data_IF_633363995944
#
_entry.id   IF_633363995944
#
_cell.length_a   1.000
_cell.length_b   1.000
_cell.length_c   1.000
_cell.angle_alpha   90.00
_cell.angle_beta   90.00
_cell.angle_gamma   90.00
#
_symmetry.space_group_name_H-M   'P 1'
#
loop_
_entity.id
_entity.type
_entity.pdbx_description
1 polymer ?
#
# COMPACT_ATOMS: atom_id res chain seq x y z
N UNK A 1 -45.86 4.43 53.96
CA UNK A 1 -45.93 3.50 53.31
C UNK A 1 -46.55 3.38 52.19
N UNK A 2 -45.94 4.25 50.84
CA UNK A 2 -45.50 3.90 50.25
C UNK A 2 -45.43 2.52 49.38
N UNK A 3 -45.79 2.00 48.54
CA UNK A 3 -45.59 1.36 46.96
C UNK A 3 -46.39 1.63 45.93
N UNK A 4 -45.35 2.31 45.05
CA UNK A 4 -44.83 2.86 43.63
C UNK A 4 -45.75 2.19 42.78
N UNK A 5 -46.48 2.42 42.07
CA UNK A 5 -46.55 1.97 40.30
C UNK A 5 -45.47 1.74 39.73
N UNK A 6 -45.59 0.85 39.25
CA UNK A 6 -44.21 0.44 37.79
C UNK A 6 -44.24 1.17 36.52
N UNK A 7 -43.45 2.38 36.63
CA UNK A 7 -43.04 2.86 35.60
C UNK A 7 -42.24 2.24 34.32
N UNK A 8 -42.59 1.97 33.42
CA UNK A 8 -41.98 1.91 31.87
C UNK A 8 -41.34 3.61 31.74
N UNK A 9 -40.36 3.24 31.20
CA UNK A 9 -39.98 4.78 30.45
C UNK A 9 -39.94 4.45 29.01
N UNK A 10 -40.33 5.60 28.25
CA UNK A 10 -40.09 5.72 27.07
C UNK A 10 -38.73 5.86 26.31
N UNK A 11 -38.48 5.76 24.97
CA UNK A 11 -36.98 6.09 23.98
C UNK A 11 -36.64 7.68 24.39
N UNK A 12 -35.23 7.16 24.42
CA UNK A 12 -34.74 8.60 24.50
C UNK A 12 -34.19 8.53 22.83
N UNK A 13 -34.35 9.49 22.14
CA UNK A 13 -33.44 9.66 21.19
C UNK A 13 -31.97 10.83 21.43
N UNK A 14 -31.09 9.82 21.34
CA UNK A 14 -29.63 10.60 21.45
C UNK A 14 -28.74 10.40 20.32
N UNK A 15 -29.05 11.07 19.55
CA UNK A 15 -28.26 11.41 17.96
C UNK A 15 -27.15 11.78 18.89
N UNK A 16 -25.44 11.37 18.85
CA UNK A 16 -24.88 11.88 19.14
C UNK A 16 -23.61 11.27 17.81
N UNK A 17 -23.09 12.31 16.84
CA UNK A 17 -22.02 12.39 16.32
C UNK A 17 -21.08 12.30 16.88
N UNK A 18 -19.89 10.89 17.01
CA UNK A 18 -18.86 10.64 17.90
C UNK A 18 -18.59 9.29 17.37
N UNK A 19 -17.87 8.73 16.59
CA UNK A 19 -17.92 7.11 16.49
C UNK A 19 -17.09 7.24 15.32
N UNK A 20 -16.19 8.31 14.72
CA UNK A 20 -15.23 8.20 13.76
C UNK A 20 -13.80 8.30 14.20
N UNK A 21 -13.94 9.80 14.82
CA UNK A 21 -12.66 9.54 15.36
C UNK A 21 -11.77 9.28 16.08
N UNK A 22 -12.58 8.27 17.11
CA UNK A 22 -11.70 7.21 17.84
C UNK A 22 -10.94 6.09 17.11
N UNK A 23 -10.82 5.90 15.84
CA UNK A 23 -9.97 5.09 15.37
C UNK A 23 -9.25 5.73 14.29
N UNK A 24 -8.76 7.08 14.26
CA UNK A 24 -7.77 7.44 13.29
C UNK A 24 -7.06 8.41 14.24
N UNK A 25 -5.59 7.87 14.67
CA UNK A 25 -4.88 9.02 15.29
C UNK A 25 -4.63 9.29 16.65
N UNK A 26 -3.48 8.47 17.31
CA UNK A 26 -3.02 9.06 18.33
C UNK A 26 -1.73 8.71 18.53
N UNK A 27 -0.41 10.13 18.22
CA UNK A 27 0.72 9.89 19.39
C UNK A 27 1.94 9.26 17.98
N UNK A 28 1.64 9.09 17.10
CA UNK A 28 2.59 7.96 15.72
C UNK A 28 3.86 9.41 15.24
N UNK A 29 3.11 10.79 15.34
CA UNK A 29 3.22 12.22 14.39
C UNK A 29 5.06 12.53 15.07
N UNK A 30 5.27 12.36 16.64
CA UNK A 30 6.11 12.78 16.69
C UNK A 30 7.62 12.62 16.92
N UNK A 31 7.68 11.20 16.25
CA UNK A 31 9.00 10.14 15.85
C UNK A 31 9.62 10.66 14.87
N UNK A 32 8.70 10.94 13.86
CA UNK A 32 8.88 10.66 12.15
C UNK A 32 10.03 11.64 11.89
N UNK A 33 10.08 12.54 12.33
CA UNK A 33 10.94 14.03 12.02
C UNK A 33 12.40 13.32 12.57
N UNK A 34 12.58 12.77 13.14
CA UNK A 34 14.18 12.74 13.58
C UNK A 34 14.99 11.68 13.13
N UNK A 35 14.79 11.32 11.94
CA UNK A 35 15.38 10.04 11.61
C UNK A 35 15.74 10.14 9.63
N UNK A 36 15.46 11.51 9.80
CA UNK A 36 15.73 11.82 7.81
C UNK A 36 16.52 13.12 8.03
N UNK A 37 17.35 13.39 9.18
CA UNK A 37 18.55 14.63 9.06
C UNK A 37 19.55 14.08 9.51
N UNK A 38 19.92 12.80 9.61
CA UNK A 38 21.39 12.55 9.45
C UNK A 38 21.48 11.65 8.01
N UNK A 39 22.55 11.69 7.60
CA UNK A 39 22.72 11.13 6.22
C UNK A 39 22.86 12.14 4.99
N UNK A 40 23.76 12.99 5.01
CA UNK A 40 23.42 13.61 3.53
C UNK A 40 24.60 12.73 2.76
N UNK A 41 24.05 12.63 1.68
CA UNK A 41 24.14 11.30 0.63
C UNK A 41 25.92 12.25 0.72
N UNK A 42 26.51 11.32 -0.13
CA UNK A 42 27.68 11.64 -1.19
C UNK A 42 27.49 11.75 -2.41
N UNK A 43 27.41 12.33 -3.35
CA UNK A 43 27.06 13.04 -4.92
C UNK A 43 27.42 11.87 -5.39
N UNK A 44 27.06 11.21 -6.09
CA UNK A 44 26.80 10.04 -7.42
C UNK A 44 27.07 10.70 -8.80
N UNK A 45 27.46 10.84 -9.47
CA UNK A 45 27.34 11.22 -11.07
C UNK A 45 26.65 10.23 -11.90
N UNK A 46 25.33 11.68 -12.14
CA UNK A 46 24.42 12.09 -13.56
C UNK A 46 24.90 11.15 -14.26
N UNK A 47 24.80 9.96 -14.80
CA UNK A 47 24.90 9.55 -16.59
C UNK A 47 25.09 8.05 -16.13
N UNK A 48 23.87 6.76 -16.09
CA UNK A 48 23.87 5.90 -16.56
C UNK A 48 22.78 5.09 -17.54
N UNK A 49 22.85 5.65 -18.73
CA UNK A 49 21.84 5.02 -20.05
C UNK A 49 21.08 3.45 -19.43
N UNK A 50 19.60 3.35 -19.54
CA UNK A 50 19.70 2.21 -19.98
C UNK A 50 19.27 1.49 -20.99
N UNK A 51 19.79 0.50 -21.40
CA UNK A 51 19.96 -0.05 -22.61
C UNK A 51 18.78 -0.45 -23.07
N UNK A 52 18.34 -0.32 -24.16
CA UNK A 52 17.50 -1.22 -24.94
C UNK A 52 16.19 -0.36 -25.44
N UNK A 53 16.06 0.50 -26.20
CA UNK A 53 15.38 0.52 -27.15
C UNK A 53 15.87 1.11 -28.32
N UNK A 54 14.84 -0.59 -28.91
CA UNK A 54 15.65 -0.73 -30.93
C UNK A 54 14.24 -0.92 -31.71
N UNK A 55 13.85 0.07 -32.05
CA UNK A 55 12.92 0.01 -33.07
C UNK A 55 13.22 -0.55 -34.42
N UNK A 56 12.81 -2.12 -34.21
CA UNK A 56 12.75 -2.72 -35.43
C UNK A 56 12.83 -4.37 -35.43
N UNK A 57 12.08 -4.97 -35.65
CA UNK A 57 11.38 -6.40 -35.60
C UNK A 57 12.63 -7.31 -36.32
N UNK A 58 13.48 -8.00 -35.18
CA UNK A 58 13.34 -9.48 -36.13
C UNK A 58 13.53 -10.26 -34.99
N UNK A 59 13.04 -11.17 -35.14
CA UNK A 59 12.96 -12.44 -34.21
C UNK A 59 14.40 -12.95 -33.41
N UNK A 60 14.32 -13.46 -31.79
CA UNK A 60 15.22 -14.09 -31.12
C UNK A 60 14.66 -15.40 -31.25
N UNK A 61 14.90 -16.43 -31.37
CA UNK A 61 14.78 -17.71 -31.52
C UNK A 61 15.73 -18.42 -30.17
N UNK A 62 15.25 -17.80 -28.80
CA UNK A 62 15.61 -18.34 -27.99
C UNK A 62 14.38 -19.05 -27.24
N UNK A 63 14.42 -20.20 -26.89
CA UNK A 63 13.71 -21.23 -26.73
C UNK A 63 13.17 -21.17 -25.37
N UNK A 64 11.76 -20.47 -25.73
CA UNK A 64 10.90 -19.91 -24.69
C UNK A 64 10.41 -21.48 -24.09
N UNK A 65 10.76 -21.98 -22.70
CA UNK A 65 10.49 -22.88 -21.82
C UNK A 65 8.84 -22.58 -21.57
N UNK A 66 7.68 -23.70 -22.04
CA UNK A 66 6.64 -23.56 -21.84
C UNK A 66 6.13 -22.67 -20.72
N UNK A 67 5.48 -21.68 -20.23
CA UNK A 67 5.82 -21.00 -19.00
C UNK A 67 4.42 -21.66 -18.55
N UNK A 68 4.82 -22.87 -17.68
CA UNK A 68 4.18 -23.59 -16.45
C UNK A 68 3.01 -22.69 -15.96
N UNK A 69 1.99 -22.90 -15.84
CA UNK A 69 0.90 -22.00 -14.98
C UNK A 69 1.72 -21.72 -13.41
N UNK A 70 2.03 -20.43 -13.23
CA UNK A 70 1.93 -20.63 -11.80
C UNK A 70 1.03 -21.77 -10.91
N UNK A 71 1.28 -22.31 -9.94
CA UNK A 71 0.80 -22.97 -8.98
C UNK A 71 -0.63 -22.37 -8.67
N UNK A 72 -1.94 -23.11 -8.71
CA UNK A 72 -3.00 -22.38 -8.07
C UNK A 72 -3.21 -22.79 -7.13
N UNK A 73 -2.66 -23.32 -6.14
CA UNK A 73 -2.52 -23.95 -4.68
C UNK A 73 -2.30 -22.94 -4.06
N UNK A 74 -3.09 -22.80 -2.66
CA UNK A 74 -2.65 -21.77 -1.81
C UNK A 74 -1.71 -23.02 -0.75
N UNK A 75 -0.67 -22.28 -0.20
CA UNK A 75 0.00 -23.46 0.83
C UNK A 75 0.01 -23.36 2.12
N UNK A 76 -0.93 -21.89 2.43
CA UNK A 76 -1.26 -22.06 4.14
C UNK A 76 -2.19 -23.28 4.36
N UNK A 77 -2.73 -24.00 3.79
CA UNK A 77 -3.47 -25.21 4.25
C UNK A 77 -2.67 -26.05 4.30
N UNK A 78 -2.00 -26.25 3.66
CA UNK A 78 0.08 -27.32 4.43
C UNK A 78 0.70 -26.95 5.70
N UNK A 79 0.17 -26.11 6.29
CA UNK A 79 0.68 -25.56 7.06
C UNK A 79 0.13 -26.40 8.63
N UNK A 80 1.08 -27.14 8.96
CA UNK A 80 0.71 -27.97 10.61
C UNK A 80 0.21 -26.94 11.69
N UNK A 81 -0.63 -27.72 12.36
CA UNK A 81 -1.98 -27.21 13.11
C UNK A 81 -0.90 -26.55 14.48
N UNK A 82 -1.12 -25.46 14.93
CA UNK A 82 -0.01 -24.86 15.73
C UNK A 82 -0.23 -25.41 16.49
N UNK A 83 1.18 -25.83 17.73
CA UNK A 83 1.68 -25.66 19.28
C UNK A 83 1.84 -24.32 19.45
N UNK A 84 1.50 -24.05 20.79
CA UNK A 84 1.27 -22.65 21.24
C UNK A 84 2.42 -21.77 21.58
N UNK A 85 2.87 -20.28 21.19
CA UNK A 85 3.35 -19.51 22.38
C UNK A 85 2.33 -18.10 21.89
N UNK A 86 1.34 -18.17 22.15
CA UNK A 86 0.52 -16.82 21.98
C UNK A 86 1.72 -15.81 22.83
N UNK A 87 2.25 -14.35 21.96
CA UNK A 87 2.60 -13.22 22.75
C UNK A 87 1.03 -12.22 21.97
N UNK A 88 0.18 -12.27 23.16
CA UNK A 88 -1.16 -11.36 22.81
C UNK A 88 -0.75 -9.96 23.29
N UNK A 89 -0.69 -9.03 22.11
CA UNK A 89 -0.32 -7.77 22.48
C UNK A 89 -1.28 -7.03 21.92
N UNK A 90 -2.32 -5.96 22.21
CA UNK A 90 -3.42 -5.29 21.66
C UNK A 90 -2.73 -4.02 21.36
N UNK A 91 -2.06 -3.66 20.47
CA UNK A 91 -1.48 -2.11 19.80
C UNK A 91 -2.78 -1.28 19.82
N UNK A 92 -2.58 0.02 20.06
CA UNK A 92 -3.23 0.84 19.90
C UNK A 92 -4.02 1.08 18.70
N UNK A 93 -3.77 0.29 17.84
CA UNK A 93 -4.37 0.05 15.98
C UNK A 93 -5.56 -1.42 15.98
N UNK A 94 -5.84 -1.41 17.43
CA UNK A 94 -6.62 -2.82 17.58
C UNK A 94 -6.10 -4.39 16.72
N UNK A 95 -5.38 -4.29 16.03
CA UNK A 95 -4.56 -5.79 15.17
C UNK A 95 -3.37 -6.36 16.47
N UNK A 96 -4.31 -7.44 16.94
CA UNK A 96 -3.11 -9.09 17.85
C UNK A 96 -3.22 -9.80 16.30
N UNK A 97 -1.49 -10.15 16.49
CA UNK A 97 -0.62 -10.47 16.19
C UNK A 97 -0.51 -11.69 16.87
N UNK A 98 -0.67 -12.64 16.30
CA UNK A 98 0.04 -14.31 16.77
C UNK A 98 1.41 -15.16 15.83
N UNK A 99 1.87 -15.52 16.79
CA UNK A 99 3.37 -16.01 16.05
C UNK A 99 3.56 -17.56 17.02
N UNK A 100 3.46 -18.32 15.53
CA UNK A 100 3.93 -19.65 16.18
C UNK A 100 5.85 -19.73 15.75
N UNK A 101 6.38 -20.64 16.48
CA UNK A 101 7.57 -21.58 16.16
C UNK A 101 7.37 -22.81 15.20
N UNK A 102 7.37 -23.61 14.05
CA UNK A 102 7.19 -25.02 13.70
C UNK A 102 8.48 -25.61 13.45
N UNK A 103 8.95 -26.40 14.22
CA UNK A 103 10.21 -27.07 14.09
C UNK A 103 10.28 -28.07 12.73
N UNK A 104 8.93 -28.78 12.25
CA UNK A 104 9.05 -29.83 11.44
C UNK A 104 7.31 -29.06 10.49
N UNK A 105 7.37 -30.21 9.70
CA UNK A 105 5.84 -30.17 9.17
C UNK A 105 5.82 -29.49 7.97
N UNK A 106 6.90 -28.05 7.70
CA UNK A 106 6.95 -27.16 6.15
C UNK A 106 7.47 -28.05 4.92
N UNK A 107 8.08 -29.23 4.46
CA UNK A 107 8.81 -29.07 3.72
C UNK A 107 7.58 -29.07 2.28
N UNK A 108 6.05 -29.79 2.61
CA UNK A 108 5.40 -29.13 1.18
C UNK A 108 5.07 -28.01 1.06
N UNK A 109 5.19 -27.06 2.02
CA UNK A 109 4.71 -25.58 1.77
C UNK A 109 5.85 -25.02 1.18
N UNK A 110 7.13 -25.25 1.51
CA UNK A 110 8.44 -24.99 1.63
C UNK A 110 8.62 -25.69 -0.05
N UNK A 111 8.54 -26.56 -1.09
CA UNK A 111 8.31 -26.72 -1.68
C UNK A 111 7.42 -25.85 -2.75
N UNK A 112 6.51 -25.93 -2.15
CA UNK A 112 5.53 -25.00 -3.51
C UNK A 112 5.43 -23.66 -3.45
N UNK A 113 6.16 -22.88 -2.11
CA UNK A 113 7.01 -21.55 -2.16
C UNK A 113 7.89 -21.11 -3.04
N UNK A 114 9.22 -22.63 -3.08
CA UNK A 114 10.22 -22.35 -3.85
C UNK A 114 10.03 -22.51 -5.28
N UNK A 115 9.05 -22.90 -5.99
CA UNK A 115 8.43 -23.03 -7.03
C UNK A 115 7.32 -22.00 -7.45
N UNK A 116 7.21 -21.31 -6.27
CA UNK A 116 6.07 -20.41 -7.08
C UNK A 116 6.74 -19.10 -7.21
N UNK A 117 6.59 -18.06 -8.34
CA UNK A 117 6.51 -16.38 -7.92
C UNK A 117 5.93 -15.43 -6.46
N UNK A 118 6.55 -14.97 -6.67
CA UNK A 118 6.47 -13.87 -5.18
C UNK A 118 6.52 -12.50 -6.24
N UNK A 119 5.63 -11.73 -5.24
CA UNK A 119 5.37 -10.25 -5.51
C UNK A 119 5.97 -9.95 -4.42
N UNK A 120 6.84 -8.38 -4.67
CA UNK A 120 7.45 -7.92 -3.71
C UNK A 120 6.21 -6.75 -3.71
N UNK A 121 5.81 -7.68 -1.96
CA UNK A 121 4.07 -6.06 -1.60
C UNK A 121 4.93 -5.44 -1.00
N UNK A 122 6.00 -5.59 -0.38
CA UNK A 122 6.35 -4.15 0.49
C UNK A 122 8.35 -4.59 0.53
N UNK A 123 8.84 -3.26 0.67
CA UNK A 123 10.58 -3.03 0.51
C UNK A 123 11.13 -3.54 -0.51
N UNK A 124 10.67 -2.72 -1.21
CA UNK A 124 11.41 -2.26 -2.31
C UNK A 124 12.80 -1.85 -2.69
N UNK A 125 12.86 -0.96 -1.71
CA UNK A 125 13.86 -0.10 -1.10
C UNK A 125 15.12 -1.00 -0.64
N UNK A 126 14.50 -1.67 0.38
CA UNK A 126 15.15 -2.62 0.87
C UNK A 126 16.00 -4.08 0.31
N UNK A 127 14.79 -4.68 -0.44
CA UNK A 127 15.55 -5.45 -1.37
C UNK A 127 16.50 -4.95 -2.27
N UNK A 128 16.22 -4.10 -3.02
CA UNK A 128 17.72 -3.08 -3.71
C UNK A 128 18.95 -2.67 -3.29
N UNK A 129 18.67 -2.40 -2.01
CA UNK A 129 19.74 -2.64 -0.77
C UNK A 129 20.46 -3.46 -0.48
N UNK A 130 19.71 -4.45 -0.29
CA UNK A 130 20.02 -6.07 -0.71
C UNK A 130 21.04 -6.57 -1.23
N UNK A 131 20.18 -6.23 -2.52
CA UNK A 131 20.45 -6.64 -3.77
C UNK A 131 22.27 -6.16 -4.09
N UNK A 132 22.45 -4.58 -3.95
CA UNK A 132 23.82 -3.90 -3.89
C UNK A 132 24.94 -4.80 -2.87
N UNK A 133 24.72 -5.01 -1.92
CA UNK A 133 25.24 -5.66 -0.84
C UNK A 133 25.72 -7.04 -1.18
N UNK A 134 24.85 -7.51 -1.24
CA UNK A 134 24.66 -9.21 -2.31
C UNK A 134 26.23 -9.02 -3.27
N UNK A 135 26.19 -8.38 -4.22
CA UNK A 135 27.01 -7.38 -5.04
C UNK A 135 28.46 -7.42 -4.96
N UNK A 136 28.45 -6.42 -4.06
CA UNK A 136 29.45 -5.96 -3.38
C UNK A 136 30.14 -7.14 -2.43
N UNK A 137 29.32 -8.02 -1.50
CA UNK A 137 30.04 -9.22 -0.48
C UNK A 137 30.43 -10.19 -2.10
N UNK A 138 29.55 -10.55 -2.54
CA UNK A 138 30.14 -11.48 -3.52
C UNK A 138 31.46 -11.37 -4.35
N UNK A 139 31.77 -9.80 -4.84
CA UNK A 139 32.62 -9.73 -5.44
C UNK A 139 34.08 -9.85 -4.92
N UNK A 140 33.73 -9.09 -3.54
CA UNK A 140 35.21 -9.11 -2.31
C UNK A 140 35.24 -10.91 -1.65
N UNK A 141 33.87 -11.93 -1.57
CA UNK A 141 34.29 -12.93 -0.56
C UNK A 141 33.88 -14.55 -1.86
N UNK A 142 33.28 -14.21 -2.53
CA UNK A 142 32.75 -14.87 -3.40
C UNK A 142 30.49 -15.35 -2.35
N UNK A 143 30.21 -16.38 -2.65
CA UNK A 143 28.85 -16.73 -2.45
C UNK A 143 28.91 -16.48 -0.88
N UNK A 144 27.94 -16.85 -0.09
CA UNK A 144 27.78 -16.63 1.19
C UNK A 144 26.69 -16.36 1.95
N UNK A 145 26.17 -15.23 3.15
CA UNK A 145 25.03 -15.35 3.66
C UNK A 145 24.33 -14.20 3.20
N UNK A 146 24.79 -13.10 2.66
CA UNK A 146 24.47 -12.12 1.71
C UNK A 146 23.48 -12.85 0.50
N UNK A 147 23.77 -13.42 0.16
CA UNK A 147 22.83 -14.04 -0.61
C UNK A 147 21.57 -14.69 -0.40
N UNK A 148 21.05 -15.10 0.81
CA UNK A 148 19.62 -14.83 1.25
C UNK A 148 19.36 -13.04 2.09
N UNK A 149 17.93 -13.19 2.28
CA UNK A 149 17.50 -12.14 2.56
C UNK A 149 16.29 -12.39 3.20
N UNK A 150 16.37 -12.57 4.76
CA UNK A 150 14.94 -12.98 6.03
C UNK A 150 13.25 -12.36 5.31
N UNK A 151 12.90 -12.44 4.56
CA UNK A 151 11.82 -11.99 4.45
C UNK A 151 10.15 -12.92 4.83
N UNK A 152 9.19 -12.06 4.82
CA UNK A 152 7.86 -12.46 4.67
C UNK A 152 7.28 -13.14 4.23
N UNK A 153 6.50 -14.04 3.94
CA UNK A 153 5.77 -14.43 2.88
C UNK A 153 4.37 -14.51 3.23
N UNK A 154 3.62 -13.93 2.34
CA UNK A 154 2.34 -13.76 2.50
C UNK A 154 1.33 -14.73 1.65
N UNK A 155 0.52 -15.62 2.07
CA UNK A 155 -0.72 -16.25 1.07
C UNK A 155 -1.32 -15.47 0.54
N UNK A 156 -1.18 -14.13 -0.41
CA UNK A 156 -2.30 -13.43 -0.87
C UNK A 156 -3.44 -13.80 -1.50
N UNK A 157 -3.58 -15.01 -1.77
CA UNK A 157 -4.99 -15.96 -2.37
C UNK A 157 -5.51 -16.46 -1.33
N UNK A 158 -5.14 -16.84 0.27
CA UNK A 158 -5.38 -17.48 1.09
C UNK A 158 -6.54 -16.37 1.79
N UNK A 159 -5.47 -15.26 2.31
CA UNK A 159 -5.67 -13.90 2.96
C UNK A 159 -6.71 -12.97 2.44
N UNK A 160 -6.35 -12.92 0.88
CA UNK A 160 -7.05 -11.68 0.11
C UNK A 160 -6.80 -10.44 0.80
N UNK A 161 -5.63 -10.03 1.29
CA UNK A 161 -5.75 -8.85 1.77
C UNK A 161 -5.82 -7.56 1.20
N UNK A 162 -7.05 -6.38 1.90
CA UNK A 162 -6.73 -5.22 1.61
C UNK A 162 -5.84 -4.17 0.75
N UNK A 163 -5.61 -3.86 -0.23
CA UNK A 163 -4.42 -2.83 -0.26
C UNK A 163 -5.15 -1.33 -0.47
N UNK A 164 -4.83 -0.41 0.70
CA UNK A 164 -5.56 0.60 0.72
C UNK A 164 -5.18 1.65 0.21
N UNK A 165 -5.74 2.85 -0.02
CA UNK A 165 -4.90 3.69 -1.39
C UNK A 165 -4.02 4.54 -0.30
N UNK A 166 -3.63 5.35 -1.41
CA UNK A 166 -2.08 6.40 -0.50
C UNK A 166 -2.67 7.73 -1.62
N UNK A 167 -3.13 8.63 -0.57
CA UNK A 167 -4.38 9.57 -1.81
C UNK A 167 -2.87 10.74 -1.82
N UNK A 168 -3.46 11.57 -3.29
CA UNK A 168 -1.90 12.54 -4.19
C UNK A 168 -2.40 13.52 -3.57
N UNK A 169 -1.70 14.00 -2.95
CA UNK A 169 -1.59 15.48 -2.36
C UNK A 169 -0.61 16.41 -3.38
N UNK A 170 -1.37 17.73 -4.07
CA UNK A 170 -0.39 18.46 -5.12
C UNK A 170 0.12 19.75 -4.29
N UNK A 171 1.30 19.64 -3.81
CA UNK A 171 1.63 20.58 -3.26
C UNK A 171 2.28 21.88 -4.47
N UNK A 172 1.93 21.80 -5.28
CA UNK A 172 2.23 23.19 -6.74
C UNK A 172 2.82 22.06 -8.01
N UNK A 173 2.82 23.04 -8.72
CA UNK A 173 2.87 23.13 -10.31
C UNK A 173 1.11 23.47 -10.88
N UNK A 174 1.45 23.27 -12.60
CA UNK A 174 0.50 23.45 -13.15
C UNK A 174 -0.53 22.80 -13.03
N UNK A 175 -1.32 22.10 -12.38
CA UNK A 175 -2.07 20.87 -12.77
C UNK A 175 -2.80 21.26 -14.22
N UNK A 176 -2.88 20.54 -14.91
CA UNK A 176 -4.40 20.41 -15.74
C UNK A 176 -5.52 21.07 -15.15
N UNK A 177 -6.69 21.03 -16.15
CA UNK A 177 -7.68 21.45 -15.21
C UNK A 177 -8.56 19.94 -14.44
N UNK A 178 -9.03 20.20 -13.69
CA UNK A 178 -9.44 19.19 -12.81
C UNK A 178 -10.15 18.51 -13.34
N UNK A 179 -10.42 17.34 -13.34
CA UNK A 179 -11.25 16.20 -14.12
C UNK A 179 -13.07 16.74 -13.60
N UNK A 180 -13.49 17.46 -14.88
CA UNK A 180 -14.91 17.21 -13.87
C UNK A 180 -15.82 16.49 -13.75
N UNK A 181 -16.12 17.13 -12.41
CA UNK A 181 -16.76 15.80 -11.39
C UNK A 181 -17.78 16.26 -10.66
N UNK A 182 -18.67 15.81 -10.46
CA UNK A 182 -20.02 16.11 -9.77
C UNK A 182 -20.11 16.69 -8.50
N UNK A 183 -20.41 17.74 -7.92
CA UNK A 183 -19.80 17.82 -6.51
C UNK A 183 -21.00 17.16 -5.83
N UNK A 184 -20.17 16.81 -4.50
CA UNK A 184 -20.68 15.95 -3.13
C UNK A 184 -20.23 17.01 -1.88
N UNK A 185 -21.10 16.44 -1.05
CA UNK A 185 -21.40 17.54 0.07
C UNK A 185 -20.12 17.51 0.97
N UNK A 186 -19.24 17.09 1.38
CA UNK A 186 -17.94 16.95 1.76
C UNK A 186 -17.08 15.21 2.14
N UNK A 187 -16.52 15.01 2.21
CA UNK A 187 -15.66 13.96 2.30
C UNK A 187 -15.59 12.59 2.43
N UNK A 188 -16.54 12.79 3.50
CA UNK A 188 -17.75 11.30 3.90
C UNK A 188 -18.36 10.73 2.92
N UNK A 189 -19.23 11.86 2.26
CA UNK A 189 -19.81 11.17 0.57
C UNK A 189 -18.51 10.90 -0.27
N UNK A 190 -17.50 11.77 -0.49
CA UNK A 190 -16.27 11.18 -1.16
C UNK A 190 -15.71 9.91 -0.85
N UNK A 191 -15.82 9.69 0.02
CA UNK A 191 -15.08 8.45 0.95
C UNK A 191 -16.32 6.63 0.29
N UNK A 192 -17.41 7.42 0.40
CA UNK A 192 -18.44 6.10 0.56
C UNK A 192 -18.65 5.77 -1.31
N UNK A 193 -18.46 6.81 -2.63
CA UNK A 193 -18.67 7.09 -3.40
C UNK A 193 -17.26 6.20 -4.65
N UNK A 194 -16.44 6.85 -3.45
CA UNK A 194 -15.26 6.48 -4.79
C UNK A 194 -14.90 4.64 -4.71
N UNK A 195 -14.99 4.27 -6.10
CA UNK A 195 -14.83 3.07 -6.61
C UNK A 195 -13.63 2.72 -7.45
N UNK A 196 -13.08 1.71 -7.08
CA UNK A 196 -12.07 1.10 -8.22
C UNK A 196 -12.43 0.34 -9.42
N UNK A 197 -13.72 0.09 -8.89
CA UNK A 197 -14.53 -0.59 -10.50
C UNK A 197 -14.94 0.23 -11.06
N UNK A 198 -15.47 1.06 -10.97
CA UNK A 198 -15.93 2.31 -11.70
C UNK A 198 -15.12 3.50 -11.99
N UNK A 199 -14.11 3.15 -11.95
CA UNK A 199 -12.59 4.58 -11.93
C UNK A 199 -12.93 5.29 -11.64
N UNK A 200 -13.82 5.83 -10.44
CA UNK A 200 -14.01 7.04 -9.58
C UNK A 200 -13.07 6.70 -8.39
N UNK A 201 -12.67 8.54 -8.42
CA UNK A 201 -11.85 9.43 -7.42
C UNK A 201 -12.64 10.41 -6.76
N UNK A 202 -12.08 10.71 -5.55
CA UNK A 202 -12.44 12.35 -4.93
C UNK A 202 -11.48 12.91 -5.43
N UNK A 203 -12.01 14.45 -5.70
CA UNK A 203 -11.16 15.62 -5.66
C UNK A 203 -11.68 16.59 -4.91
N UNK A 204 -10.69 16.88 -4.16
CA UNK A 204 -10.62 18.40 -2.89
C UNK A 204 -9.86 19.45 -3.76
N UNK A 205 -10.57 20.68 -3.84
CA UNK A 205 -9.56 21.84 -4.39
C UNK A 205 -10.17 22.87 -3.08
N UNK A 206 -9.47 24.17 -3.80
CA UNK A 206 -10.06 25.30 -3.76
C UNK A 206 -10.57 25.88 -4.78
N UNK A 207 -12.14 26.09 -4.68
CA UNK A 207 -12.82 26.88 -5.64
C UNK A 207 -13.60 28.13 -5.39
N UNK A 208 -13.02 29.70 -5.57
CA UNK A 208 -13.92 30.71 -5.25
C UNK A 208 -13.73 30.99 -3.98
N UNK A 209 -12.50 30.49 -3.33
CA UNK A 209 -12.29 30.59 -1.61
C UNK A 209 -13.11 29.77 -0.99
N UNK A 210 -13.54 28.52 -1.82
CA UNK A 210 -14.00 27.95 -0.82
C UNK A 210 -13.78 26.31 -0.92
N UNK A 211 -13.77 25.63 -0.20
CA UNK A 211 -13.16 23.98 -0.11
C UNK A 211 -14.18 23.41 -0.56
N UNK A 212 -14.04 22.37 -1.53
CA UNK A 212 -14.94 22.04 -2.67
C UNK A 212 -14.45 20.29 -3.01
N UNK A 213 -15.75 19.59 -2.86
CA UNK A 213 -15.77 17.92 -3.13
C UNK A 213 -16.13 17.90 -4.45
N UNK A 214 -15.54 16.55 -5.14
CA UNK A 214 -15.93 16.24 -6.73
C UNK A 214 -16.06 14.88 -6.25
N UNK A 215 -16.62 13.91 -7.12
CA UNK A 215 -16.36 12.41 -7.73
C UNK A 215 -16.17 12.85 -9.33
N UNK A 216 -14.62 12.70 -9.57
CA UNK A 216 -14.61 12.73 -11.04
C UNK A 216 -14.38 10.74 -11.41
N UNK A 217 -14.70 10.33 -12.70
CA UNK A 217 -14.51 9.12 -13.35
C UNK A 217 -13.27 9.35 -14.33
N UNK A 218 -12.48 8.64 -14.20
CA UNK A 218 -11.26 8.11 -15.11
C UNK A 218 -11.48 7.20 -16.42
N UNK A 219 -11.13 7.71 -17.34
CA UNK A 219 -11.13 6.77 -18.81
C UNK A 219 -10.18 5.60 -18.46
N UNK A 220 -9.80 4.28 -18.60
CA UNK A 220 -8.71 3.03 -18.02
C UNK A 220 -8.93 1.93 -18.14
N UNK A 221 -8.26 1.10 -17.39
CA UNK A 221 -8.49 0.49 -17.00
C UNK A 221 -8.08 0.26 -15.42
N UNK A 222 -8.72 -0.28 -14.28
CA UNK A 222 -7.86 -0.31 -12.75
C UNK A 222 -6.87 -0.98 -12.43
N UNK A 223 -5.90 -0.85 -12.06
CA UNK A 223 -6.48 0.50 -10.55
C UNK A 223 -6.81 2.11 -11.04
N UNK A 224 -7.90 2.93 -10.08
CA UNK A 224 -7.77 4.01 -10.13
C UNK A 224 -6.37 4.82 -10.06
N UNK A 225 -5.66 4.40 -9.18
CA UNK A 225 -4.49 5.33 -9.11
C UNK A 225 -3.10 5.06 -10.53
N UNK A 226 -3.40 4.13 -11.17
CA UNK A 226 -2.96 4.04 -12.44
C UNK A 226 -3.46 4.73 -13.77
N UNK A 227 -4.92 5.04 -13.13
CA UNK A 227 -5.41 5.54 -14.38
C UNK A 227 -5.25 7.35 -14.12
N UNK A 228 -5.46 7.41 -12.68
CA UNK A 228 -5.04 8.67 -12.45
C UNK A 228 -3.40 9.60 -12.90
N UNK A 229 -2.76 8.69 -12.36
CA UNK A 229 -1.16 8.79 -13.16
C UNK A 229 -1.18 9.44 -14.70
N UNK A 230 -1.50 7.96 -15.62
CA UNK A 230 -1.75 8.38 -17.00
C UNK A 230 -2.65 9.46 -17.65
N UNK A 231 -3.61 9.69 -16.96
CA UNK A 231 -4.63 10.93 -17.54
C UNK A 231 -4.13 12.37 -17.29
N UNK A 232 -3.55 11.97 -15.84
CA UNK A 232 -3.54 13.89 -14.83
C UNK A 232 -2.44 13.45 -14.58
N UNK A 233 -1.63 13.07 -13.64
CA UNK A 233 -0.58 13.69 -12.89
C UNK A 233 1.05 13.43 -14.08
N UNK A 234 0.89 12.24 -14.39
CA UNK A 234 2.36 12.09 -15.21
C UNK A 234 2.30 13.03 -16.45
N UNK A 235 1.29 13.63 -17.28
CA UNK A 235 0.90 14.37 -18.20
C UNK A 235 1.23 16.20 -17.44
N UNK A 236 0.97 15.86 -16.54
CA UNK A 236 1.33 17.36 -15.48
C UNK A 236 2.61 18.21 -15.53
N UNK A 237 3.20 18.84 -16.15
CA UNK A 237 4.94 19.71 -16.03
C UNK A 237 4.96 19.98 -14.48
N UNK A 238 6.01 19.78 -14.33
CA UNK A 238 6.97 20.14 -13.08
C UNK A 238 5.64 20.04 -11.81
N UNK A 239 4.79 18.78 -11.70
CA UNK A 239 4.18 18.34 -10.29
C UNK A 239 4.59 18.07 -9.37
N UNK A 240 4.35 18.39 -8.30
CA UNK A 240 4.85 17.97 -6.68
C UNK A 240 4.25 17.83 -5.95
N UNK A 241 3.97 16.38 -5.79
CA UNK A 241 3.42 15.31 -5.13
C UNK A 241 3.87 14.93 -3.71
N UNK A 242 2.88 15.26 -2.90
CA UNK A 242 2.61 14.57 -1.37
C UNK A 242 2.15 13.42 -1.54
N UNK A 243 2.41 12.14 -0.93
CA UNK A 243 1.75 11.08 -0.76
C UNK A 243 1.10 10.86 1.11
N UNK A 244 -0.54 10.64 1.24
CA UNK A 244 -1.10 10.72 2.19
C UNK A 244 -2.26 9.72 2.36
N UNK A 245 -2.04 8.69 3.54
CA UNK A 245 -2.68 7.94 3.18
C UNK A 245 -3.74 7.70 4.46
N UNK A 246 -4.07 8.86 4.73
CA UNK A 246 -5.80 9.58 5.58
C UNK A 246 -5.84 10.59 4.84
N UNK A 247 -7.15 10.28 3.92
CA UNK A 247 -7.78 11.31 3.66
C UNK A 247 -8.24 12.68 4.29
N UNK A 248 -8.49 12.59 5.62
CA UNK A 248 -8.67 13.80 5.88
C UNK A 248 -7.75 14.61 6.24
N UNK A 249 -6.60 14.51 6.74
CA UNK A 249 -4.80 14.76 6.20
C UNK A 249 -5.12 15.34 4.87
N UNK A 250 -5.10 14.66 4.07
CA UNK A 250 -5.35 14.91 2.46
C UNK A 250 -5.98 16.32 2.73
N UNK A 251 -6.98 16.46 2.57
CA UNK A 251 -8.56 16.74 2.76
C UNK A 251 -8.12 18.55 3.48
N UNK A 252 -7.28 18.35 4.62
CA UNK A 252 -6.99 19.49 5.70
C UNK A 252 -5.66 20.02 5.33
N UNK A 253 -4.84 19.67 4.42
CA UNK A 253 -3.46 20.28 3.76
C UNK A 253 -4.26 21.24 2.39
N UNK A 254 -5.58 20.92 2.20
CA UNK A 254 -6.20 22.15 1.14
C UNK A 254 -6.57 22.94 1.42
N UNK A 255 -7.69 22.75 2.35
CA UNK A 255 -8.23 23.53 3.29
C UNK A 255 -7.62 24.70 4.13
N UNK A 256 -6.23 24.02 4.76
CA UNK A 256 -4.91 25.16 5.04
C UNK A 256 -4.39 25.75 3.62
N UNK A 257 -4.24 25.82 2.66
CA UNK A 257 -3.83 26.42 1.77
C UNK A 257 -2.17 25.32 1.60
N UNK A 258 -1.87 24.53 2.16
CA UNK A 258 -0.85 23.74 2.07
C UNK A 258 -0.36 23.25 0.83
N UNK A 259 -1.85 22.96 0.00
CA UNK A 259 -1.70 22.42 -0.87
C UNK A 259 -2.63 22.80 -1.73
N UNK A 260 -2.66 22.99 -3.27
CA UNK A 260 -3.88 23.47 -4.34
C UNK A 260 -4.67 21.85 -4.64
N UNK A 261 -4.38 21.05 -4.30
CA UNK A 261 -5.43 20.12 -4.63
C UNK A 261 -5.05 18.28 -3.80
N UNK A 262 -6.70 17.50 -3.86
CA UNK A 262 -5.96 16.57 -3.11
C UNK A 262 -6.68 15.73 -3.91
N UNK A 263 -6.67 13.65 -4.41
CA UNK A 263 -7.26 13.40 -5.36
C UNK A 263 -7.19 12.09 -4.21
N UNK A 264 -8.26 11.72 -3.61
CA UNK A 264 -9.01 10.99 -2.84
C UNK A 264 -9.26 9.51 -3.34
N UNK A 265 -8.63 8.20 -3.17
CA UNK A 265 -8.52 6.94 -3.87
C UNK A 265 -9.32 5.82 -3.57
N UNK A 266 -9.97 5.51 -3.85
CA UNK A 266 -10.40 4.25 -3.36
C UNK A 266 -8.74 2.69 -3.05
N UNK A 267 -9.59 2.36 -1.72
CA UNK A 267 -8.90 0.57 -1.99
C UNK A 267 -8.76 -0.04 -3.32
N UNK A 268 -7.60 -0.63 -3.11
CA UNK A 268 -7.43 -1.73 -5.01
C UNK A 268 -7.82 -3.39 -4.19
N UNK A 269 -7.58 -4.27 -5.24
CA UNK A 269 -7.54 -5.42 -4.42
C UNK A 269 -6.24 -6.33 -5.08
N UNK A 270 -5.63 -7.19 -4.08
CA UNK A 270 -4.46 -7.58 -4.55
C UNK A 270 -4.24 -7.97 -5.90
N UNK A 271 -5.40 -9.01 -6.64
CA UNK A 271 -5.16 -9.78 -7.46
C UNK A 271 -4.97 -8.50 -9.01
N UNK A 272 -5.73 -7.52 -8.55
CA UNK A 272 -5.34 -6.27 -9.53
C UNK A 272 -3.82 -6.07 -9.67
N UNK A 273 -3.20 -5.82 -8.57
CA UNK A 273 -2.18 -5.22 -8.32
C UNK A 273 -1.10 -6.54 -8.97
N UNK A 274 -1.04 -7.96 -8.87
CA UNK A 274 -0.90 -8.92 -9.09
C UNK A 274 -0.68 -8.90 -10.62
N UNK A 275 -2.13 -9.00 -11.12
CA UNK A 275 -2.53 -8.88 -12.69
C UNK A 275 -1.22 -8.22 -13.60
N UNK A 276 -1.26 -7.06 -12.82
CA UNK A 276 -0.32 -6.06 -13.66
C UNK A 276 1.03 -6.11 -13.62
N UNK A 277 1.31 -6.39 -12.33
CA UNK A 277 3.25 -7.22 -12.23
C UNK A 277 3.14 -8.08 -13.08
N UNK A 278 2.33 -9.11 -13.30
CA UNK A 278 2.55 -10.31 -14.10
C UNK A 278 2.54 -10.11 -15.40
N UNK A 279 1.94 -9.19 -15.97
CA UNK A 279 2.50 -8.27 -17.23
C UNK A 279 3.75 -7.41 -17.43
N UNK A 280 4.46 -7.36 -16.73
CA UNK A 280 5.99 -6.87 -16.60
C UNK A 280 5.36 -5.17 -16.08
N UNK A 281 3.99 -4.79 -16.03
CA UNK A 281 3.44 -3.17 -15.94
C UNK A 281 4.09 -2.88 -14.81
N UNK A 282 4.53 -1.67 -14.08
CA UNK A 282 4.85 -1.04 -13.05
C UNK A 282 3.90 -0.67 -12.28
N UNK A 283 3.51 -0.25 -11.24
CA UNK A 283 2.21 0.48 -10.84
C UNK A 283 3.04 2.21 -9.75
N UNK A 284 2.81 3.07 -10.50
CA UNK A 284 3.18 4.50 -9.66
C UNK A 284 3.72 4.14 -8.41
N UNK A 285 4.99 5.19 -8.21
CA UNK A 285 5.32 5.53 -6.93
C UNK A 285 4.24 5.50 -5.39
N UNK A 286 4.13 4.48 -4.66
CA UNK A 286 3.82 4.94 -3.51
C UNK A 286 2.20 4.56 -4.06
N UNK A 287 2.07 3.49 -4.27
CA UNK A 287 0.56 3.13 -4.89
C UNK A 287 -0.10 2.25 -4.04
N UNK A 288 0.33 0.97 -3.39
CA UNK A 288 0.29 0.22 -2.47
C UNK A 288 0.56 0.47 -1.02
N UNK A 289 -0.83 -0.02 -0.74
CA UNK A 289 -0.45 0.11 1.10
C UNK A 289 -0.72 -1.51 1.43
N UNK A 290 -0.56 -2.82 1.49
CA UNK A 290 -0.94 -3.88 1.96
C UNK A 290 -1.13 -3.80 3.65
N UNK A 291 -2.62 -4.21 4.04
CA UNK A 291 -3.00 -4.20 5.47
C UNK A 291 -3.50 -5.25 5.67
N UNK A 292 -3.28 -5.42 7.07
CA UNK A 292 -2.46 -5.43 7.92
C UNK A 292 -1.11 -5.76 7.52
N UNK A 293 -0.12 -4.18 8.37
CA UNK A 293 1.11 -4.73 8.19
C UNK A 293 1.92 -5.27 9.72
N UNK A 294 2.82 -5.83 9.31
CA UNK A 294 3.37 -6.52 10.03
C UNK A 294 3.85 -5.57 11.63
N UNK A 295 3.94 -6.21 12.54
CA UNK A 295 4.43 -5.27 14.01
C UNK A 295 5.54 -4.53 13.75
N UNK A 296 5.91 -3.79 13.87
CA UNK A 296 7.50 -2.78 14.17
C UNK A 296 8.11 -3.89 15.27
N UNK A 297 8.86 -4.07 15.16
CA UNK A 297 10.14 -4.30 16.43
C UNK A 297 9.49 -6.11 16.62
N UNK A 298 8.78 -6.72 15.81
CA UNK A 298 9.06 -8.10 15.59
C UNK A 298 10.82 -8.33 15.40
N UNK A 299 11.42 -8.64 16.44
CA UNK A 299 12.75 -9.50 16.31
C UNK A 299 12.63 -10.65 16.36
N UNK A 300 12.80 -11.24 14.80
CA UNK A 300 13.39 -12.30 14.70
C UNK A 300 14.97 -13.17 14.53
N UNK A 301 15.26 -13.80 15.94
CA UNK A 301 16.39 -14.50 16.02
C UNK A 301 16.92 -15.13 14.92
N UNK A 302 18.00 -15.16 14.03
CA UNK A 302 17.97 -16.46 12.96
C UNK A 302 18.79 -17.55 14.20
N UNK A 303 18.02 -18.41 13.48
CA UNK A 303 17.97 -20.19 13.82
C UNK A 303 19.30 -20.41 12.85
N UNK A 304 20.52 -19.92 13.17
CA UNK A 304 22.15 -20.48 12.95
C UNK A 304 22.68 -21.02 14.16
N UNK A 305 23.03 -22.47 13.78
CA UNK A 305 23.82 -22.32 14.84
C UNK A 305 25.09 -21.99 14.80
#
# INVERSE_FOLDING_TARGET
MCSGPRRAPLSTLTSSTSDWEERSAGSAASWWRSSWNLWAAPSFPTSERWPGRSRTGSICSGRCRRISRPSTRSWSGLLPTPWALSSTNRPRSGTTHRVWVAATGWDEALQEIRNSRLMIADGHHRYTVALAHRDEMRARHGAGPWDAMMTMVVDARAENPPVLPIHRVVMGGALPEAPRGDPVRDLAEVLATVSDDDLTLGVVAIEDGRLIHRIASLPGVPPVVCALHEQILDRAPNIALRFEPDAARAEQAVGSGVASAAYVLPPTQVDRVWNLVSEGKLLPQKSTYFWPKPRTGLVIRPFWP
#
